data_IF_227851028217
#
_entry.id   IF_227851028217
#
_cell.length_a   1.000
_cell.length_b   1.000
_cell.length_c   1.000
_cell.angle_alpha   90.00
_cell.angle_beta   90.00
_cell.angle_gamma   90.00
#
_symmetry.space_group_name_H-M   'P 1'
#
loop_
_entity.id
_entity.type
_entity.pdbx_description
1 polymer ?
#
# COMPACT_ATOMS: atom_id res chain seq x y z
N UNK A 1 -20.48 -32.74 11.30
CA UNK A 1 -19.94 -33.06 9.57
C UNK A 1 -20.22 -32.10 9.31
N UNK A 2 -18.91 -31.99 8.07
CA UNK A 2 -17.77 -29.99 7.78
C UNK A 2 -19.27 -29.40 6.56
N UNK A 3 -18.93 -28.13 7.12
CA UNK A 3 -18.65 -27.14 5.93
C UNK A 3 -18.32 -26.04 6.51
N UNK A 4 -17.17 -25.48 7.52
CA UNK A 4 -17.24 -24.67 7.69
C UNK A 4 -15.89 -23.49 7.12
N UNK A 5 -15.99 -22.57 6.93
CA UNK A 5 -14.60 -21.71 6.19
C UNK A 5 -13.85 -22.03 4.73
N UNK A 6 -14.83 -21.72 3.95
CA UNK A 6 -13.66 -21.72 2.68
C UNK A 6 -13.98 -20.62 1.42
N UNK A 7 -15.27 -19.84 1.71
CA UNK A 7 -15.77 -19.78 0.36
C UNK A 7 -16.13 -17.94 0.78
N UNK A 8 -15.38 -17.00 1.73
CA UNK A 8 -16.18 -16.02 1.24
C UNK A 8 -14.81 -14.84 1.45
N UNK A 9 -13.35 -14.83 1.49
CA UNK A 9 -12.48 -14.17 1.52
C UNK A 9 -11.30 -14.21 0.22
N UNK A 10 -12.54 -13.55 -0.87
CA UNK A 10 -12.13 -12.69 -1.93
C UNK A 10 -10.42 -11.80 -1.89
N UNK A 11 -9.65 -12.49 -0.84
CA UNK A 11 -8.45 -11.80 -0.92
C UNK A 11 -7.35 -11.26 -2.28
N UNK A 12 -7.83 -10.37 -3.00
CA UNK A 12 -7.11 -10.06 -3.97
C UNK A 12 -5.52 -9.60 -3.14
N UNK A 13 -5.53 -9.67 -2.51
CA UNK A 13 -3.68 -8.84 -1.33
C UNK A 13 -4.16 -9.57 0.28
N UNK A 14 -3.55 -10.60 0.68
CA UNK A 14 -4.02 -10.56 2.47
C UNK A 14 -3.45 -9.44 2.87
N UNK A 15 -3.76 -8.81 3.81
CA UNK A 15 -2.82 -7.59 5.00
C UNK A 15 -2.29 -8.70 5.50
N UNK A 16 -1.17 -8.58 5.68
CA UNK A 16 -0.07 -9.13 6.45
C UNK A 16 0.20 -7.91 7.44
N UNK A 17 0.10 -7.83 9.16
CA UNK A 17 0.66 -7.26 9.70
C UNK A 17 2.06 -7.06 9.37
N UNK A 18 2.88 -5.42 8.74
CA UNK A 18 4.23 -5.56 7.93
C UNK A 18 4.89 -5.38 8.91
N UNK A 19 5.75 -5.76 9.00
CA UNK A 19 7.41 -5.70 10.14
C UNK A 19 8.44 -4.49 9.18
N UNK A 20 8.25 -3.47 10.26
CA UNK A 20 8.76 -2.59 10.45
C UNK A 20 10.87 -3.23 9.97
N UNK A 21 11.35 -2.86 9.18
CA UNK A 21 13.15 -3.22 9.30
C UNK A 21 13.25 -1.81 10.73
N UNK A 22 14.92 -2.77 11.42
CA UNK A 22 15.01 -2.20 13.17
C UNK A 22 15.51 -0.36 12.63
N UNK A 23 15.79 0.22 11.28
CA UNK A 23 15.84 1.47 10.77
C UNK A 23 14.89 2.15 11.25
N UNK A 24 13.61 1.71 11.52
CA UNK A 24 12.45 2.72 11.71
C UNK A 24 11.62 2.95 13.05
N UNK A 25 12.73 2.81 13.60
CA UNK A 25 11.83 2.34 15.64
C UNK A 25 11.40 3.84 15.41
N UNK A 26 10.99 4.79 15.26
CA UNK A 26 10.80 5.80 15.23
C UNK A 26 9.17 6.33 14.61
N UNK A 27 9.56 5.33 13.84
CA UNK A 27 8.03 5.37 12.56
C UNK A 27 6.65 4.68 13.02
N UNK A 28 5.76 5.00 13.24
CA UNK A 28 4.94 4.47 13.88
C UNK A 28 4.41 3.63 12.21
N UNK A 29 3.57 2.32 12.74
CA UNK A 29 3.93 1.56 11.40
C UNK A 29 2.27 1.37 11.00
N UNK A 30 1.68 2.10 10.04
CA UNK A 30 0.19 1.62 9.25
C UNK A 30 0.08 0.40 8.89
N UNK A 31 0.87 -0.44 8.22
CA UNK A 31 0.19 -1.66 7.84
C UNK A 31 1.46 -2.20 6.79
N UNK A 32 0.56 -2.96 6.20
CA UNK A 32 1.36 -3.14 4.93
C UNK A 32 0.46 -4.46 4.46
N UNK A 33 1.47 -4.92 3.08
CA UNK A 33 0.59 -5.60 2.10
C UNK A 33 1.55 -6.74 1.79
N UNK A 34 1.18 -7.88 0.90
CA UNK A 34 1.91 -8.77 0.00
C UNK A 34 1.52 -8.66 -1.22
N UNK A 35 2.09 -8.12 -2.15
CA UNK A 35 2.44 -8.11 -3.90
C UNK A 35 1.71 -9.20 -4.26
N UNK A 36 0.60 -9.76 -4.69
CA UNK A 36 0.07 -10.55 -5.33
C UNK A 36 0.88 -12.29 -4.57
N UNK A 37 0.84 -13.37 -5.62
CA UNK A 37 1.56 -14.29 -4.98
C UNK A 37 3.14 -14.36 -5.05
N UNK A 38 4.11 -13.35 -4.61
CA UNK A 38 5.43 -12.68 -4.89
C UNK A 38 6.12 -12.95 -3.34
N UNK A 39 7.03 -13.06 -3.32
CA UNK A 39 7.75 -12.53 -1.91
C UNK A 39 8.33 -11.39 -1.55
N UNK A 40 7.58 -10.35 -2.32
CA UNK A 40 7.52 -8.81 -2.19
C UNK A 40 6.30 -8.59 -1.02
N UNK A 41 6.50 -7.24 -0.12
CA UNK A 41 5.43 -6.60 0.24
C UNK A 41 5.85 -5.31 0.28
N UNK A 42 4.97 -4.23 0.55
CA UNK A 42 5.26 -2.80 1.00
C UNK A 42 4.29 -2.96 2.18
N UNK A 43 5.88 -1.87 2.80
CA UNK A 43 5.41 -1.47 4.30
C UNK A 43 4.98 0.12 4.46
N UNK A 44 4.01 0.55 5.36
CA UNK A 44 3.64 1.70 4.77
C UNK A 44 3.68 2.56 6.82
N UNK A 45 4.63 3.14 6.75
CA UNK A 45 5.22 3.68 7.86
C UNK A 45 4.83 5.29 7.71
N UNK A 46 4.65 6.44 9.24
CA UNK A 46 4.82 7.18 9.34
C UNK A 46 5.49 7.54 10.63
N UNK A 47 6.49 9.00 10.12
CA UNK A 47 6.51 10.03 11.14
C UNK A 47 6.47 11.29 10.83
N UNK A 48 5.89 12.06 12.12
CA UNK A 48 4.66 13.41 11.79
C UNK A 48 4.14 13.34 10.40
N UNK A 49 4.72 14.49 9.69
CA UNK A 49 4.18 14.59 8.58
C UNK A 49 4.86 13.69 7.08
N UNK A 50 5.89 13.15 7.40
CA UNK A 50 6.56 12.46 6.96
C UNK A 50 5.64 10.52 6.61
N UNK A 51 5.37 10.50 5.35
CA UNK A 51 5.14 9.04 4.63
C UNK A 51 5.29 8.14 4.04
N UNK A 52 5.99 7.09 4.56
CA UNK A 52 7.18 6.41 4.26
C UNK A 52 6.59 5.23 3.80
N UNK A 53 6.57 4.67 2.02
CA UNK A 53 6.33 3.43 1.81
C UNK A 53 8.02 2.60 1.38
N UNK A 54 7.83 1.65 1.76
CA UNK A 54 8.83 0.69 1.83
C UNK A 54 8.63 -0.52 1.00
N UNK A 55 9.55 -0.70 -0.10
CA UNK A 55 9.12 -2.40 -0.63
C UNK A 55 10.06 -2.84 -0.21
N UNK A 56 9.58 -4.30 0.07
CA UNK A 56 10.51 -5.27 0.99
C UNK A 56 10.61 -6.64 0.05
N UNK A 57 11.50 -7.59 0.32
CA UNK A 57 11.67 -9.31 0.21
C UNK A 57 11.43 -9.89 1.36
N UNK A 58 10.97 -10.57 0.88
CA UNK A 58 11.06 -11.97 2.27
C UNK A 58 12.19 -13.08 2.38
N UNK A 59 13.44 -12.37 3.10
CA UNK A 59 14.53 -13.56 2.82
C UNK A 59 14.68 -15.02 3.56
N UNK A 60 13.57 -14.63 4.69
CA UNK A 60 13.72 -16.21 5.23
C UNK A 60 12.54 -16.44 6.48
N UNK A 61 11.79 -17.67 6.15
CA UNK A 61 10.87 -17.98 7.16
C UNK A 61 11.57 -18.88 8.33
N UNK A 62 12.60 -18.73 9.13
CA UNK A 62 12.70 -18.74 10.92
C UNK A 62 11.31 -18.79 11.46
N UNK A 63 10.88 -20.31 11.85
CA UNK A 63 9.71 -20.08 12.66
C UNK A 63 9.12 -18.96 13.36
N UNK A 64 9.77 -18.03 13.99
CA UNK A 64 9.67 -17.02 14.48
C UNK A 64 10.07 -15.57 14.39
N UNK A 65 10.78 -15.39 13.50
CA UNK A 65 11.51 -14.03 12.65
C UNK A 65 11.39 -14.63 11.22
N UNK A 66 10.12 -13.29 10.97
CA UNK A 66 10.57 -13.07 9.72
C UNK A 66 11.68 -11.74 9.49
N UNK A 67 12.18 -12.33 8.48
CA UNK A 67 13.07 -11.56 8.06
C UNK A 67 13.15 -10.66 6.52
N UNK A 68 13.64 -9.63 6.40
CA UNK A 68 13.51 -9.18 5.50
C UNK A 68 14.12 -8.17 4.54
N UNK A 69 14.60 -7.90 3.24
CA UNK A 69 15.31 -7.40 2.60
C UNK A 69 14.87 -6.12 2.31
N UNK A 70 14.97 -4.75 2.54
CA UNK A 70 14.63 -3.40 1.81
C UNK A 70 14.96 -3.47 -0.21
N UNK A 71 14.16 -3.26 -0.70
CA UNK A 71 14.40 -2.88 -2.30
C UNK A 71 14.41 -1.82 -2.54
N UNK A 72 13.78 -0.81 -2.13
CA UNK A 72 13.35 0.52 -2.47
C UNK A 72 12.59 1.27 -1.36
N UNK A 73 12.49 2.22 -1.56
CA UNK A 73 11.95 3.34 -0.84
C UNK A 73 11.58 4.72 -1.54
N UNK A 74 10.23 5.12 -1.19
CA UNK A 74 9.76 6.39 -1.24
C UNK A 74 8.57 7.13 -0.10
N UNK A 75 9.14 8.25 -0.69
CA UNK A 75 8.38 9.15 0.62
C UNK A 75 8.12 10.21 -0.08
N UNK A 76 6.91 10.92 0.88
CA UNK A 76 5.74 12.01 0.94
C UNK A 76 5.80 12.80 1.95
N UNK A 77 5.67 14.01 1.85
CA UNK A 77 5.72 14.99 3.02
C UNK A 77 4.57 15.63 2.54
N UNK A 78 3.62 15.67 4.01
CA UNK A 78 2.64 16.49 3.60
C UNK A 78 2.57 17.88 4.10
N UNK A 79 2.51 18.35 3.49
CA UNK A 79 2.90 19.93 3.42
C UNK A 79 1.63 20.75 3.79
N UNK A 80 0.47 20.21 3.78
CA UNK A 80 -0.55 21.14 4.45
C UNK A 80 -1.41 19.91 5.48
N UNK A 81 -1.97 20.67 6.30
CA UNK A 81 -3.19 19.43 7.11
C UNK A 81 -4.57 19.14 6.19
N UNK A 82 -4.03 18.59 5.74
CA UNK A 82 -5.31 17.48 4.89
C UNK A 82 -6.28 16.99 6.18
N UNK A 83 -7.47 17.27 6.10
CA UNK A 83 -8.37 16.71 7.35
C UNK A 83 -8.53 14.70 6.94
N UNK A 84 -7.78 14.48 6.16
CA UNK A 84 -7.90 13.03 5.48
C UNK A 84 -6.51 12.64 4.65
N UNK A 85 -5.76 12.07 4.59
CA UNK A 85 -4.56 11.54 3.68
C UNK A 85 -4.31 9.91 3.90
N UNK A 86 -4.86 9.11 2.89
CA UNK A 86 -4.53 7.68 3.16
C UNK A 86 -3.70 7.43 1.99
N UNK A 87 -2.97 5.91 1.83
CA UNK A 87 -2.82 5.25 0.64
C UNK A 87 -3.33 4.55 0.67
N UNK A 88 -3.68 4.23 -0.63
CA UNK A 88 -4.60 3.48 -1.23
C UNK A 88 -4.33 2.22 -2.31
N UNK A 89 -4.49 1.16 -2.13
CA UNK A 89 -4.30 0.45 -3.82
C UNK A 89 -5.04 0.89 -4.87
N UNK A 90 -4.41 0.66 -5.96
CA UNK A 90 -5.40 1.58 -7.38
C UNK A 90 -5.47 0.71 -8.24
N UNK A 91 -5.66 1.22 -9.56
CA UNK A 91 -5.71 0.66 -10.55
C UNK A 91 -4.90 2.19 -11.96
N UNK A 92 -4.45 1.58 -12.79
CA UNK A 92 -4.18 2.68 -13.89
C UNK A 92 -5.60 2.43 -14.70
N UNK A 93 -5.76 3.60 -15.17
CA UNK A 93 -7.24 3.92 -15.48
C UNK A 93 -7.28 3.27 -17.37
N UNK A 94 -6.21 3.02 -17.71
CA UNK A 94 -6.12 2.50 -19.39
C UNK A 94 -5.00 1.09 -19.02
N UNK A 95 -4.66 0.71 -17.98
CA UNK A 95 -3.58 -0.18 -17.92
C UNK A 95 -4.26 -1.50 -17.00
N UNK A 96 -3.16 -2.57 -17.34
CA UNK A 96 -3.92 -3.82 -17.01
C UNK A 96 -3.75 -4.17 -15.57
N UNK A 97 -5.03 -4.65 -15.18
CA UNK A 97 -5.58 -4.92 -13.48
C UNK A 97 -4.20 -5.83 -12.68
N UNK A 98 -3.46 -5.92 -13.46
CA UNK A 98 -2.53 -6.44 -12.43
C UNK A 98 -0.97 -5.69 -12.14
N UNK A 99 -1.23 -4.59 -12.44
CA UNK A 99 -0.08 -4.00 -12.01
C UNK A 99 -0.43 -2.99 -10.04
N UNK A 100 0.79 -3.52 -9.12
CA UNK A 100 0.54 -2.76 -8.10
C UNK A 100 0.57 -1.28 -7.82
N UNK A 101 -0.01 -0.79 -7.70
CA UNK A 101 -0.45 1.06 -7.63
C UNK A 101 -0.46 1.30 -6.28
N UNK A 102 0.39 2.11 -5.74
CA UNK A 102 -0.06 2.71 -4.39
C UNK A 102 0.16 4.24 -4.61
N UNK A 103 -1.11 4.63 -3.70
CA UNK A 103 -0.87 5.98 -3.66
C UNK A 103 -1.53 7.36 -2.67
N UNK A 104 -1.20 8.30 -2.68
CA UNK A 104 -1.66 8.86 -1.80
C UNK A 104 -2.77 10.06 -2.03
N UNK A 105 -3.81 9.47 -1.69
CA UNK A 105 -5.24 10.28 -2.06
C UNK A 105 -5.86 11.06 -0.79
N UNK A 106 -6.37 12.20 -1.09
CA UNK A 106 -7.11 13.03 -0.25
C UNK A 106 -8.64 13.11 0.01
N UNK A 107 -9.60 13.53 1.04
CA UNK A 107 -10.89 13.66 0.82
C UNK A 107 -11.72 12.27 0.98
N UNK A 108 -12.25 12.14 2.37
CA UNK A 108 -12.53 10.63 2.51
C UNK A 108 -14.01 10.71 2.15
N UNK A 109 -14.92 11.18 1.54
CA UNK A 109 -16.56 11.78 1.68
C UNK A 109 -16.51 11.21 -0.01
N UNK A 110 -15.16 10.75 -0.95
CA UNK A 110 -15.60 10.32 -2.42
C UNK A 110 -15.83 9.33 -2.44
N UNK A 111 -16.27 8.18 -3.09
CA UNK A 111 -16.38 6.87 -3.37
C UNK A 111 -15.27 6.55 -4.38
N UNK A 112 -14.59 7.45 -4.83
CA UNK A 112 -13.49 6.63 -5.71
C UNK A 112 -12.64 8.34 -6.04
N UNK A 113 -11.25 7.89 -5.60
CA UNK A 113 -10.32 8.86 -5.59
C UNK A 113 -9.88 8.77 -7.53
N UNK A 114 -10.00 9.90 -7.99
CA UNK A 114 -9.32 10.17 -9.25
C UNK A 114 -9.01 11.49 -9.46
N UNK A 115 -8.46 12.05 -10.53
CA UNK A 115 -7.49 13.17 -10.70
C UNK A 115 -7.17 14.01 -9.66
N UNK A 116 -8.00 14.92 -8.93
CA UNK A 116 -7.08 16.14 -7.86
C UNK A 116 -7.23 15.77 -6.16
N UNK A 117 -8.06 14.53 -6.30
CA UNK A 117 -7.89 13.89 -4.95
C UNK A 117 -6.64 12.28 -4.87
N UNK A 118 -5.89 12.57 -5.93
CA UNK A 118 -4.78 11.35 -5.97
C UNK A 118 -3.35 13.00 -5.75
N UNK A 119 -2.89 12.49 -4.91
CA UNK A 119 -1.88 13.53 -4.36
C UNK A 119 -0.58 13.25 -4.78
N UNK A 120 -0.19 12.13 -4.76
CA UNK A 120 1.26 11.06 -5.69
C UNK A 120 0.81 9.99 -5.20
N UNK A 121 1.53 8.61 -7.15
CA UNK A 121 1.01 7.89 -7.11
C UNK A 121 2.63 6.86 -7.80
N UNK A 122 2.71 5.63 -7.51
CA UNK A 122 3.71 4.88 -7.88
C UNK A 122 3.25 3.85 -8.09
N UNK A 123 3.53 3.05 -9.20
CA UNK A 123 3.66 1.55 -9.81
C UNK A 123 4.82 1.04 -9.36
N UNK A 124 4.39 -0.10 -8.77
CA UNK A 124 5.82 -1.03 -8.51
C UNK A 124 6.09 -2.13 -9.68
N UNK A 125 7.41 -1.62 -10.03
CA UNK A 125 7.59 -2.18 -11.15
C UNK A 125 9.11 -3.82 -10.08
N UNK A 126 8.48 -5.02 -10.39
CA UNK A 126 8.23 -6.68 -9.92
C UNK A 126 9.48 -6.91 -10.50
N UNK A 127 9.83 -6.63 -11.56
CA UNK A 127 10.85 -6.77 -12.57
C UNK A 127 12.66 -6.38 -11.88
N UNK A 128 12.45 -4.86 -11.46
CA UNK A 128 13.27 -4.38 -11.16
C UNK A 128 13.39 -3.93 -9.61
N UNK A 129 12.37 -4.41 -8.87
CA UNK A 129 12.16 -3.79 -7.61
C UNK A 129 12.02 -2.56 -6.95
N UNK A 130 11.22 -1.66 -8.36
CA UNK A 130 11.14 0.08 -8.05
C UNK A 130 9.91 0.53 -7.88
N UNK A 131 9.84 1.11 -6.92
CA UNK A 131 8.72 2.31 -7.16
C UNK A 131 9.01 3.33 -8.27
N UNK A 132 8.11 3.49 -9.63
CA UNK A 132 8.00 4.23 -10.43
C UNK A 132 6.91 5.00 -10.07
N UNK A 133 7.21 6.70 -9.77
CA UNK A 133 6.41 7.39 -9.93
C UNK A 133 5.63 7.66 -11.25
N UNK A 134 4.06 7.63 -11.13
CA UNK A 134 3.28 8.29 -12.33
C UNK A 134 2.47 9.25 -12.44
N UNK A 135 2.05 9.10 -13.23
CA UNK A 135 0.64 10.36 -12.78
C UNK A 135 -0.27 10.20 -12.48
N UNK A 136 -0.77 11.09 -11.58
CA UNK A 136 -1.66 10.85 -10.88
C UNK A 136 -2.96 11.06 -11.92
N UNK A 137 -2.99 11.48 -13.20
CA UNK A 137 -4.23 11.89 -13.89
C UNK A 137 -4.45 10.10 -14.60
N UNK A 138 -3.53 9.17 -13.91
CA UNK A 138 -3.74 8.25 -14.95
C UNK A 138 -4.44 7.04 -13.57
N UNK A 139 -4.18 6.96 -12.73
CA UNK A 139 -4.91 6.51 -11.37
C UNK A 139 -6.14 6.74 -10.58
N UNK A 140 -6.93 5.57 -10.39
CA UNK A 140 -8.39 5.72 -9.89
C UNK A 140 -7.96 4.64 -8.92
N UNK A 141 -8.57 5.16 -7.47
CA UNK A 141 -8.16 4.04 -6.20
C UNK A 141 -9.67 3.99 -5.47
N UNK A 142 -10.33 2.97 -5.55
CA UNK A 142 -11.80 2.67 -5.05
C UNK A 142 -11.57 2.98 -3.27
N UNK A 143 -12.21 4.06 -2.81
CA UNK A 143 -12.22 4.40 -1.10
C UNK A 143 -12.84 3.21 -0.61
N UNK A 144 -12.08 2.46 0.00
CA UNK A 144 -13.23 1.47 0.68
C UNK A 144 -13.55 1.65 1.97
N UNK A 145 -13.80 2.58 2.11
CA UNK A 145 -13.69 3.39 3.97
C UNK A 145 -14.78 4.11 3.06
N UNK A 146 -15.98 4.30 1.64
CA UNK A 146 -16.83 5.71 1.86
C UNK A 146 -18.29 4.79 2.03
N UNK A 147 -18.93 5.60 2.62
CA UNK A 147 -20.06 5.21 3.32
C UNK A 147 -20.52 4.18 4.52
N UNK A 148 -19.27 3.66 5.32
CA UNK A 148 -18.96 3.69 5.88
C UNK A 148 -18.86 4.25 7.83
N UNK A 149 -20.41 3.93 8.25
CA UNK A 149 -20.30 5.17 8.89
C UNK A 149 -19.75 4.64 10.81
N UNK A 150 -19.11 3.27 10.81
CA UNK A 150 -18.67 2.77 12.09
C UNK A 150 -19.19 1.99 12.47
#
# INVERSE_FOLDING_TARGET
>A
MFSNCKDLAEEKHPIVESFVPENYEDFENLGGVVLGNTDRSIGQLRMDSLNLFVLQRFVSQKKLNLEFEKLDEVQFIEHEPFLFIDSEFCNEVNGDDSDFIIAIVKDKEVAVFENSNVLKAWKINLSTDKFEEIESLNVQCINQWYGYDG
#
